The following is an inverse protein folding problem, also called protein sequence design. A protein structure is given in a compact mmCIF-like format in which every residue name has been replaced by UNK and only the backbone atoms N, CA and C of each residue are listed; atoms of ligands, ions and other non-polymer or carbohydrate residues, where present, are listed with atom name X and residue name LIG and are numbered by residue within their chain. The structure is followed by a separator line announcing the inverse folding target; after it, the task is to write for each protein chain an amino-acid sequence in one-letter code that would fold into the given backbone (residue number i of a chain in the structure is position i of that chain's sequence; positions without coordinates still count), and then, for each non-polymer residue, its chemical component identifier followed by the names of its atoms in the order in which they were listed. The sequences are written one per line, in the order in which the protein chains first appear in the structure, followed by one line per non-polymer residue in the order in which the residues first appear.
data_IF_306003316692
#
_entry.id   IF_306003316692
#
_cell.length_a   1.000
_cell.length_b   1.000
_cell.length_c   1.000
_cell.angle_alpha   90.00
_cell.angle_beta   90.00
_cell.angle_gamma   90.00
#
_symmetry.space_group_name_H-M   'P 1'
#
loop_
_entity.id
_entity.type
_entity.pdbx_description
1 polymer ?
#
# COMPACT_ATOMS: atom_id res chain seq x y z
N UNK A 1 -18.69 -17.62 -5.47
CA UNK A 1 -18.67 -16.69 -4.07
C UNK A 1 -17.88 -15.60 -5.25
N UNK A 2 -18.18 -14.04 -5.04
CA UNK A 2 -18.05 -12.82 -5.30
C UNK A 2 -16.91 -12.86 -4.21
N UNK A 3 -15.64 -11.72 -4.13
CA UNK A 3 -14.58 -11.26 -3.02
C UNK A 3 -15.03 -9.96 -3.03
N UNK A 4 -14.58 -9.53 -1.62
CA UNK A 4 -14.92 -8.24 -0.82
C UNK A 4 -13.20 -7.78 -0.84
N UNK A 5 -13.67 -6.51 -0.90
CA UNK A 5 -12.39 -5.02 -0.98
C UNK A 5 -11.80 -5.22 0.66
N UNK A 6 -10.52 -5.36 0.84
CA UNK A 6 -10.26 -5.21 2.27
C UNK A 6 -9.02 -3.87 2.33
N UNK A 7 -8.82 -3.41 3.22
CA UNK A 7 -7.48 -2.56 3.20
C UNK A 7 -6.98 -2.56 3.94
N UNK A 8 -5.87 -2.42 4.35
CA UNK A 8 -4.87 -1.77 5.42
C UNK A 8 -4.24 -0.43 5.70
N UNK A 9 -4.29 -0.06 6.74
CA UNK A 9 -3.35 1.69 6.99
C UNK A 9 -2.54 1.60 7.64
N UNK A 10 -1.98 0.02 8.06
CA UNK A 10 -0.45 -0.08 8.72
C UNK A 10 0.40 -1.04 7.72
N UNK A 11 0.26 -1.04 6.61
CA UNK A 11 0.95 -1.65 5.76
C UNK A 11 0.86 -3.64 6.06
N UNK A 12 -0.02 -3.63 5.95
CA UNK A 12 -1.08 -4.99 6.22
C UNK A 12 -0.83 -5.69 7.21
N UNK A 13 -0.58 -5.14 8.39
CA UNK A 13 -0.61 -5.94 9.91
C UNK A 13 -2.23 -5.99 10.47
N UNK A 14 -2.79 -5.45 9.98
CA UNK A 14 -4.02 -5.39 10.68
C UNK A 14 -5.33 -4.93 9.13
N UNK A 15 -6.15 -5.75 9.05
CA UNK A 15 -6.69 -5.52 7.83
C UNK A 15 -8.36 -5.35 8.16
N UNK A 16 -9.37 -4.52 7.39
CA UNK A 16 -10.53 -4.06 7.77
C UNK A 16 -11.46 -4.30 6.26
N UNK A 17 -12.45 -4.80 6.48
CA UNK A 17 -13.01 -5.03 5.44
C UNK A 17 -14.08 -3.75 4.50
N UNK A 18 -13.26 -3.11 3.88
CA UNK A 18 -13.88 -1.57 3.16
C UNK A 18 -15.23 -1.76 2.14
N UNK A 19 -15.27 -2.46 1.51
CA UNK A 19 -15.99 -2.84 0.23
C UNK A 19 -16.81 -4.44 0.52
N UNK A 20 -18.16 -4.11 0.01
CA UNK A 20 -18.72 -5.72 -0.19
C UNK A 20 -18.75 -5.87 -1.51
N UNK A 21 -18.52 -6.94 -2.26
CA UNK A 21 -18.29 -7.15 -3.62
C UNK A 21 -16.98 -6.44 -4.13
N UNK A 22 -16.23 -7.14 -5.68
CA UNK A 22 -15.41 -6.49 -6.15
C UNK A 22 -15.95 -5.24 -6.75
N UNK A 23 -14.57 -3.98 -6.50
CA UNK A 23 -14.26 -2.89 -6.89
C UNK A 23 -13.35 -2.41 -7.73
N UNK A 24 -13.35 -1.85 -8.57
CA UNK A 24 -12.11 -1.24 -8.82
C UNK A 24 -11.92 -0.01 -7.87
N UNK A 25 -10.54 0.09 -7.79
CA UNK A 25 -10.18 1.18 -6.88
C UNK A 25 -8.83 2.11 -7.92
N UNK A 26 -9.12 3.27 -6.71
CA UNK A 26 -7.60 4.24 -6.95
C UNK A 26 -7.45 5.15 -5.57
N UNK A 27 -5.87 5.77 -5.50
CA UNK A 27 -5.68 6.22 -4.44
C UNK A 27 -5.28 7.75 -5.33
N UNK A 28 -5.57 8.60 -4.63
CA UNK A 28 -5.73 10.19 -4.53
C UNK A 28 -5.07 11.20 -3.80
N UNK A 29 -4.57 12.06 -3.77
CA UNK A 29 -4.03 13.08 -2.96
C UNK A 29 -2.85 12.65 -1.88
N UNK A 30 -2.40 11.55 -2.14
CA UNK A 30 -1.18 10.35 -1.29
C UNK A 30 -1.88 9.96 -0.05
N UNK A 31 -3.23 9.33 -0.50
CA UNK A 31 -3.92 8.63 0.84
C UNK A 31 -5.08 9.45 0.98
N UNK A 32 -5.15 10.78 0.91
CA UNK A 32 -6.15 11.94 1.29
C UNK A 32 -7.78 11.42 0.92
N UNK A 33 -7.53 10.83 -0.13
CA UNK A 33 -9.30 10.13 -1.36
C UNK A 33 -8.69 8.94 -1.91
N UNK A 34 -9.49 8.12 -1.49
CA UNK A 34 -9.73 6.91 -1.67
C UNK A 34 -11.06 7.19 -2.72
N UNK A 35 -10.83 6.42 -4.01
CA UNK A 35 -12.12 6.39 -4.81
C UNK A 35 -12.47 5.03 -5.65
N UNK A 36 -13.41 4.44 -5.18
CA UNK A 36 -14.28 2.74 -5.86
C UNK A 36 -14.92 3.10 -6.62
N UNK A 37 -15.53 2.12 -7.42
CA UNK A 37 -16.32 2.24 -8.50
C UNK A 37 -16.63 0.56 -8.66
N UNK A 38 -18.14 -0.13 -8.25
CA UNK A 38 -18.43 -1.02 -8.61
C UNK A 38 -17.98 -1.90 -9.71
N UNK A 39 -17.33 -3.48 -9.21
CA UNK A 39 -17.71 -4.32 -10.69
C UNK A 39 -18.62 -4.91 -10.91
N UNK A 40 -19.29 -4.66 -12.05
CA UNK A 40 -20.83 -5.04 -12.53
C UNK A 40 -20.84 -5.12 -14.04
N UNK A 41 -21.68 -6.02 -14.15
CA UNK A 41 -21.97 -6.84 -15.40
C UNK A 41 -23.12 -5.26 -16.17
N UNK A 42 -23.90 -4.57 -14.87
CA UNK A 42 -24.82 -4.01 -15.48
C UNK A 42 -24.27 -2.56 -15.15
N UNK A 43 -24.57 -1.74 -16.24
CA UNK A 43 -24.27 -0.57 -16.75
C UNK A 43 -24.24 0.47 -15.27
N UNK A 44 -23.30 1.35 -14.92
CA UNK A 44 -23.05 1.95 -13.65
C UNK A 44 -23.32 3.52 -13.35
N UNK A 45 -23.47 4.68 -12.53
CA UNK A 45 -23.47 5.59 -12.57
C UNK A 45 -22.86 6.47 -11.41
N UNK A 46 -22.82 5.47 -10.62
CA UNK A 46 -22.39 5.37 -9.16
C UNK A 46 -20.93 5.85 -8.73
N UNK A 47 -20.37 6.52 -8.42
CA UNK A 47 -18.73 6.18 -7.62
C UNK A 47 -18.66 6.11 -6.02
N UNK A 48 -18.02 5.15 -5.55
CA UNK A 48 -17.75 5.21 -3.94
C UNK A 48 -16.73 6.40 -3.54
N UNK A 49 -16.54 7.04 -2.45
CA UNK A 49 -15.62 8.36 -2.29
C UNK A 49 -15.22 7.91 -0.69
N UNK A 50 -13.91 7.81 -0.17
CA UNK A 50 -13.50 7.83 1.11
C UNK A 50 -12.19 8.98 1.42
N UNK A 51 -12.49 9.48 2.97
CA UNK A 51 -11.61 10.69 2.62
C UNK A 51 -11.21 10.17 4.58
N UNK A 52 -10.84 8.98 4.80
CA UNK A 52 -10.41 8.40 5.83
C UNK A 52 -10.18 6.95 5.66
N UNK A 53 -9.18 6.67 5.05
CA UNK A 53 -8.61 5.64 4.30
C UNK A 53 -9.29 4.60 4.33
N UNK A 54 -10.52 4.64 4.19
CA UNK A 54 -11.29 3.56 3.50
C UNK A 54 -12.20 2.70 4.49
N UNK A 55 -12.26 3.75 5.42
CA UNK A 55 -13.56 3.70 6.86
C UNK A 55 -14.72 3.79 6.62
N UNK A 56 -14.97 5.43 6.17
CA UNK A 56 -16.52 5.36 5.55
C UNK A 56 -16.56 5.59 3.87
N UNK A 57 -17.29 5.06 3.77
CA UNK A 57 -17.70 5.80 2.03
C UNK A 57 -18.76 6.20 1.79
N UNK A 58 -18.92 7.15 1.04
CA UNK A 58 -19.83 7.73 0.63
C UNK A 58 -19.97 7.80 -0.99
N UNK A 59 -21.59 8.23 -1.14
CA UNK A 59 -21.66 7.17 -3.07
C UNK A 59 -21.72 8.93 -4.02
N UNK A 60 -21.55 8.94 -4.95
CA UNK A 60 -22.20 10.11 -5.87
C UNK A 60 -22.44 9.85 -7.16
N UNK A 61 -23.42 10.38 -7.46
CA UNK A 61 -23.59 9.83 -9.05
C UNK A 61 -22.80 10.87 -10.27
N UNK A 62 -22.04 9.92 -10.90
CA UNK A 62 -21.29 10.86 -11.54
C UNK A 62 -21.70 11.49 -12.85
N UNK A 63 -22.68 10.34 -13.41
CA UNK A 63 -23.71 10.42 -14.95
C UNK A 63 -25.31 10.42 -14.41
N UNK A 64 -26.03 11.05 -15.20
CA UNK A 64 -27.39 10.49 -15.58
C UNK A 64 -27.99 9.63 -16.36
N UNK A 65 -27.00 9.03 -17.09
CA UNK A 65 -26.96 8.47 -18.26
C UNK A 65 -25.94 6.79 -17.79
N UNK A 66 -26.36 5.82 -17.33
CA UNK A 66 -25.33 4.87 -16.89
C UNK A 66 -24.47 4.45 -18.38
N UNK A 67 -23.01 4.05 -18.04
CA UNK A 67 -22.63 3.26 -18.45
C UNK A 67 -21.81 2.10 -18.02
N UNK A 68 -21.48 0.93 -19.17
CA UNK A 68 -20.66 -0.03 -18.97
C UNK A 68 -19.05 0.33 -18.97
N UNK A 69 -18.88 0.00 -17.71
CA UNK A 69 -18.21 0.59 -16.82
C UNK A 69 -16.87 -0.44 -17.45
N UNK A 70 -15.53 0.32 -18.10
CA UNK A 70 -14.14 -0.55 -18.49
C UNK A 70 -13.37 -0.52 -17.67
N UNK A 71 -12.33 0.39 -16.55
CA UNK A 71 -11.54 1.24 -16.02
C UNK A 71 -11.59 2.21 -15.32
N UNK A 72 -10.66 2.90 -14.74
CA UNK A 72 -10.29 3.65 -13.77
C UNK A 72 -8.86 4.72 -14.53
N UNK A 73 -8.80 5.85 -15.12
CA UNK A 73 -7.55 6.21 -14.98
C UNK A 73 -7.25 7.62 -14.41
N UNK A 74 -6.31 7.85 -12.99
CA UNK A 74 -5.39 8.75 -12.96
C UNK A 74 -3.65 8.94 -13.07
N UNK A 75 -3.71 10.53 -12.92
CA UNK A 75 -2.75 11.05 -12.91
C UNK A 75 -1.26 9.51 -12.26
N UNK A 76 -0.50 9.09 -12.56
CA UNK A 76 0.38 8.65 -11.82
C UNK A 76 1.01 9.07 -11.26
N UNK A 77 1.49 8.61 -10.02
CA UNK A 77 1.91 8.87 -8.40
C UNK A 77 0.60 9.54 -7.21
N UNK A 78 -0.42 9.29 -7.75
CA UNK A 78 -1.59 9.33 -6.17
C UNK A 78 -1.64 10.99 -6.43
N UNK A 79 -0.89 11.35 -6.82
CA UNK A 79 -1.00 13.09 -6.08
C UNK A 79 -2.00 13.70 -7.03
N UNK A 80 -3.05 13.43 -7.97
CA UNK A 80 -4.23 14.61 -8.38
C UNK A 80 -5.33 13.98 -7.65
N UNK A 81 -6.05 14.97 -7.92
CA UNK A 81 -7.57 14.91 -7.21
C UNK A 81 -8.57 14.57 -8.64
N UNK A 82 -8.25 14.42 -9.76
CA UNK A 82 -8.64 13.86 -11.26
C UNK A 82 -8.66 12.27 -10.98
N UNK A 83 -9.94 11.89 -11.40
CA UNK A 83 -10.44 10.23 -12.16
C UNK A 83 -10.78 10.20 -12.56
N UNK A 84 -10.42 9.86 -14.37
CA UNK A 84 -11.44 9.25 -15.02
C UNK A 84 -12.13 7.89 -15.03
N UNK A 85 -13.25 8.17 -14.83
CA UNK A 85 -14.14 6.80 -15.39
C UNK A 85 -14.45 6.41 -17.02
N UNK A 86 -13.98 5.49 -17.43
CA UNK A 86 -14.38 4.73 -18.84
C UNK A 86 -15.00 4.15 -18.81
N UNK A 87 -15.53 3.79 -19.97
CA UNK A 87 -16.77 3.08 -20.59
C UNK A 87 -17.12 3.15 -21.67
N UNK A 88 -18.12 2.13 -21.97
CA UNK A 88 -18.93 2.94 -23.15
C UNK A 88 -20.40 2.46 -22.59
N UNK A 89 -21.41 3.08 -23.89
CA UNK A 89 -22.93 3.07 -23.83
C UNK A 89 -22.97 2.64 -25.23
N UNK A 90 -24.21 1.93 -24.45
CA UNK A 90 -24.86 1.36 -25.40
C UNK A 90 -26.46 1.99 -26.28
N UNK A 91 -26.53 2.09 -27.60
CA UNK A 91 -27.89 3.03 -28.19
C UNK A 91 -27.87 1.85 -29.15
N UNK A 92 -29.20 1.62 -29.59
CA UNK A 92 -30.10 0.59 -30.47
C UNK A 92 -28.86 0.11 -31.62
N UNK A 93 -28.25 1.29 -32.23
CA UNK A 93 -27.45 1.75 -33.57
C UNK A 93 -26.05 1.51 -33.44
N UNK A 94 -25.59 1.40 -32.23
CA UNK A 94 -23.72 1.57 -31.97
C UNK A 94 -23.50 1.73 -30.50
N UNK A 95 -22.48 1.61 -30.33
CA UNK A 95 -21.82 1.47 -29.48
C UNK A 95 -20.78 2.34 -29.28
N UNK A 96 -20.80 3.41 -28.24
CA UNK A 96 -19.53 4.54 -28.18
C UNK A 96 -19.02 4.63 -26.55
N UNK A 97 -17.54 5.16 -27.01
CA UNK A 97 -16.53 5.35 -25.62
C UNK A 97 -17.55 6.51 -25.14
N UNK A 98 -17.17 6.45 -23.52
CA UNK A 98 -17.53 7.75 -22.83
C UNK A 98 -16.45 7.57 -21.80
N UNK A 99 -15.49 9.06 -21.49
CA UNK A 99 -14.83 9.08 -20.18
C UNK A 99 -15.66 10.52 -19.59
N UNK A 100 -15.98 10.15 -17.96
CA UNK A 100 -16.04 10.84 -17.15
C UNK A 100 -15.02 11.41 -16.14
N UNK A 101 -14.58 12.86 -16.14
CA UNK A 101 -13.62 13.26 -14.88
C UNK A 101 -14.00 13.86 -14.35
N UNK A 102 -13.88 13.41 -12.92
CA UNK A 102 -14.62 14.19 -11.70
C UNK A 102 -13.39 14.78 -10.69
N UNK A 103 -13.60 15.75 -10.96
CA UNK A 103 -12.83 16.99 -9.87
C UNK A 103 -13.32 17.14 -8.60
N UNK A 104 -12.35 16.19 -7.57
CA UNK A 104 -12.77 16.26 -6.36
C UNK A 104 -12.14 17.61 -5.35
N UNK A 105 -11.28 18.54 -6.06
CA UNK A 105 -10.86 19.76 -4.96
C UNK A 105 -12.19 20.46 -4.28
N UNK A 106 -13.34 20.24 -4.88
CA UNK A 106 -14.49 20.71 -4.62
C UNK A 106 -15.29 20.22 -2.97
N UNK A 107 -14.57 18.76 -2.90
CA UNK A 107 -15.03 18.13 -2.05
C UNK A 107 -14.04 18.44 -0.95
N UNK A 108 -12.34 18.45 -0.84
CA UNK A 108 -11.57 19.01 -0.33
C UNK A 108 -11.07 20.57 -0.59
N UNK A 109 -11.88 21.49 0.27
CA UNK A 109 -11.57 22.57 0.29
C UNK A 109 -10.51 23.80 0.38
N UNK A 110 -9.52 22.76 2.10
CA UNK A 110 -8.76 23.02 2.62
C UNK A 110 -7.34 22.49 2.33
N UNK A 111 -6.24 23.57 2.45
CA UNK A 111 -5.35 22.57 2.64
C UNK A 111 -4.68 22.12 3.72
N UNK A 112 -3.96 20.89 4.05
CA UNK A 112 -3.83 20.67 5.12
C UNK A 112 -2.29 21.34 5.99
N UNK A 113 -2.36 21.92 7.15
CA UNK A 113 -1.70 22.03 7.82
C UNK A 113 -0.98 21.09 9.00
N UNK A 114 -0.32 21.16 9.96
CA UNK A 114 0.36 20.46 10.96
C UNK A 114 0.13 19.75 11.74
N UNK A 115 -1.20 20.30 12.16
CA UNK A 115 -2.19 19.97 13.41
C UNK A 115 -3.12 18.85 12.53
N UNK A 116 -3.23 18.37 11.03
CA UNK A 116 -3.87 17.12 10.51
C UNK A 116 -3.25 16.38 10.83
N UNK A 117 -2.22 16.13 10.88
CA UNK A 117 -0.84 15.08 10.84
C UNK A 117 -0.90 14.50 12.24
N UNK A 118 -0.28 13.04 12.35
CA UNK A 118 -0.19 12.20 13.80
C UNK A 118 1.08 11.69 13.53
N UNK A 119 1.84 11.70 14.45
CA UNK A 119 3.15 10.76 14.69
C UNK A 119 2.46 9.18 14.14
N UNK A 120 3.31 8.63 13.89
CA UNK A 120 2.98 7.09 13.52
C UNK A 120 4.26 6.17 13.42
N UNK A 121 3.97 5.49 14.17
CA UNK A 121 5.93 4.23 14.33
C UNK A 121 5.31 3.51 13.09
N UNK A 122 6.19 3.17 12.21
CA UNK A 122 5.95 2.38 11.46
C UNK A 122 6.43 0.65 11.98
N UNK A 123 5.87 -0.41 11.72
CA UNK A 123 6.11 -1.76 12.14
C UNK A 123 6.03 -1.98 13.70
N UNK A 124 5.02 -1.20 14.22
CA UNK A 124 4.78 -1.44 15.80
C UNK A 124 3.51 -2.39 16.28
N UNK A 125 4.59 -3.40 17.26
CA UNK A 125 3.35 -4.15 17.33
C UNK A 125 3.26 -4.47 19.24
N UNK A 126 4.09 -4.14 19.68
CA UNK A 126 4.36 -4.39 21.12
C UNK A 126 4.93 -2.88 21.76
N UNK A 127 4.48 -1.95 22.36
CA UNK A 127 4.53 -0.46 22.45
C UNK A 127 5.44 -0.86 24.19
N UNK A 128 5.68 -1.70 24.47
CA UNK A 128 6.76 -2.22 25.47
C UNK A 128 8.00 -2.90 25.18
N UNK A 129 8.17 -2.83 24.38
CA UNK A 129 9.57 -3.38 23.64
C UNK A 129 10.65 -2.51 23.35
N UNK A 130 11.33 -2.36 23.65
CA UNK A 130 12.44 -0.97 23.82
C UNK A 130 13.26 -0.98 21.98
N UNK A 131 12.63 -2.03 21.00
CA UNK A 131 12.82 -2.49 20.00
C UNK A 131 11.74 -2.87 19.09
N UNK A 132 10.61 -2.09 19.57
CA UNK A 132 9.40 -1.89 19.15
C UNK A 132 10.37 -1.38 17.40
N UNK A 133 8.82 -1.79 16.29
CA UNK A 133 9.27 -1.19 14.76
C UNK A 133 10.72 -1.12 14.61
N UNK A 134 11.60 -2.11 15.03
CA UNK A 134 12.91 -1.91 14.31
C UNK A 134 12.86 -3.03 13.00
N UNK A 135 12.75 -2.52 12.15
CA UNK A 135 13.03 -3.72 11.00
C UNK A 135 14.02 -3.11 10.10
N UNK A 136 15.14 -3.96 9.42
CA UNK A 136 15.98 -4.00 9.03
C UNK A 136 17.58 -3.15 9.41
N UNK A 137 17.44 -3.32 10.97
CA UNK A 137 18.02 -2.21 11.78
C UNK A 137 17.77 -0.97 12.43
N UNK A 138 16.55 -0.18 11.81
CA UNK A 138 16.03 1.10 12.13
C UNK A 138 14.49 0.50 12.39
N UNK A 139 14.25 2.15 13.03
CA UNK A 139 13.46 2.44 12.88
C UNK A 139 12.41 3.56 12.14
N UNK A 140 10.98 3.92 12.10
CA UNK A 140 10.72 4.84 10.75
C UNK A 140 9.66 5.49 11.38
N UNK A 141 9.53 6.27 11.63
CA UNK A 141 8.41 7.41 12.37
C UNK A 141 8.00 8.42 11.37
N UNK A 142 6.77 8.08 10.90
CA UNK A 142 5.94 9.06 9.84
C UNK A 142 5.29 10.56 10.86
N UNK A 143 5.20 11.29 9.86
CA UNK A 143 3.48 11.76 10.00
C UNK A 143 2.48 11.82 8.82
N UNK A 144 1.88 11.06 9.26
CA UNK A 144 0.45 10.94 8.60
C UNK A 144 -0.35 11.77 8.99
N UNK A 145 -1.77 11.63 7.51
CA UNK A 145 -2.59 12.37 7.65
C UNK A 145 -3.74 11.94 8.74
N UNK A 146 -4.43 12.55 10.10
CA UNK A 146 -5.24 11.56 10.29
C UNK A 146 -6.60 11.46 9.82
N UNK A 147 -7.05 10.78 10.11
CA UNK A 147 -7.90 10.09 9.34
C UNK A 147 -9.66 10.97 9.37
N UNK A 148 -9.68 11.62 10.70
CA UNK A 148 -10.70 12.81 10.66
C UNK A 148 -10.16 14.04 10.48
N UNK A 149 -9.28 14.21 9.45
CA UNK A 149 -9.26 15.65 8.90
C UNK A 149 -9.37 15.32 7.75
N UNK A 150 -10.30 16.52 6.79
CA UNK A 150 -10.65 16.60 5.64
C UNK A 150 -9.70 17.81 4.95
N UNK A 151 -8.77 17.08 4.48
CA UNK A 151 -8.31 18.19 3.83
C UNK A 151 -6.99 17.81 2.54
N UNK A 152 -6.57 18.75 1.71
CA UNK A 152 -5.86 18.21 0.70
C UNK A 152 -4.27 18.42 0.98
N UNK A 153 -3.59 16.95 0.86
CA UNK A 153 -2.22 16.92 0.51
C UNK A 153 -1.76 18.21 0.06
N UNK A 154 -1.94 17.76 -1.55
CA UNK A 154 -1.66 19.02 -1.82
C UNK A 154 -0.20 17.92 -3.12
N UNK A 155 -0.09 18.72 -4.20
CA UNK A 155 1.01 18.37 -5.09
C UNK A 155 2.49 18.21 -4.60
N UNK A 156 2.68 18.87 -3.97
CA UNK A 156 3.98 18.72 -3.42
C UNK A 156 4.34 18.46 -1.96
N UNK A 157 3.31 17.28 -1.53
CA UNK A 157 3.22 16.68 -0.49
C UNK A 157 4.76 15.53 -0.28
N UNK A 158 5.30 15.86 0.84
CA UNK A 158 6.66 15.20 1.08
C UNK A 158 6.33 14.39 2.02
N UNK A 159 6.49 13.14 1.76
CA UNK A 159 6.61 12.28 2.92
C UNK A 159 7.10 12.32 4.17
N UNK A 160 7.32 12.81 5.72
CA UNK A 160 7.85 13.70 6.38
C UNK A 160 8.19 12.01 7.18
N UNK A 161 8.98 12.03 7.77
CA UNK A 161 9.98 10.32 8.06
C UNK A 161 10.82 10.50 8.74
N UNK A 162 11.18 9.98 9.98
CA UNK A 162 12.44 10.52 10.93
C UNK A 162 12.69 8.64 11.08
N UNK A 163 13.79 8.51 10.88
CA UNK A 163 14.92 7.35 10.94
C UNK A 163 15.90 6.97 12.11
N UNK A 164 15.17 6.11 13.37
CA UNK A 164 16.34 6.00 14.17
C UNK A 164 17.13 4.79 13.97
N UNK A 165 18.29 4.59 14.64
CA UNK A 165 18.63 2.93 14.19
C UNK A 165 18.38 2.44 15.26
N UNK A 166 18.53 0.98 15.50
CA UNK A 166 18.48 -0.22 16.23
C UNK A 166 19.45 -0.77 16.99
N UNK A 167 19.81 -1.16 17.83
CA UNK A 167 20.93 -1.90 18.13
C UNK A 167 20.87 -3.49 17.30
N UNK A 168 22.48 -3.69 16.67
CA UNK A 168 22.01 -4.71 16.19
C UNK A 168 21.99 -6.07 17.31
N UNK A 169 20.84 -6.97 16.23
CA UNK A 169 21.18 -8.69 16.49
C UNK A 169 21.37 -9.74 16.12
N UNK A 170 21.11 -10.71 16.52
CA UNK A 170 21.80 -11.74 15.48
C UNK A 170 20.98 -11.78 14.04
N UNK A 171 19.48 -11.25 14.23
CA UNK A 171 18.83 -11.43 12.84
C UNK A 171 18.54 -10.58 12.31
N UNK A 172 19.69 -9.48 12.54
CA UNK A 172 20.21 -8.22 11.51
C UNK A 172 21.11 -9.19 10.65
N UNK A 173 21.46 -10.17 11.06
CA UNK A 173 22.63 -10.61 9.49
C UNK A 173 21.64 -11.99 9.06
N UNK A 174 22.43 -12.21 8.06
CA UNK A 174 22.34 -13.53 7.39
C UNK A 174 23.21 -14.79 6.92
N UNK A 175 23.01 -16.30 7.24
CA UNK A 175 24.19 -17.02 7.43
C UNK A 175 25.00 -16.65 6.06
N UNK A 176 26.15 -16.60 5.80
CA UNK A 176 27.01 -16.88 4.99
C UNK A 176 27.09 -18.08 4.23
N UNK A 177 28.06 -18.20 3.21
CA UNK A 177 28.35 -19.70 2.83
C UNK A 177 28.32 -20.50 3.75
N UNK A 178 27.74 -22.00 3.55
CA UNK A 178 27.96 -22.92 4.51
C UNK A 178 27.70 -23.25 6.11
N UNK A 179 26.93 -22.20 5.72
CA UNK A 179 25.96 -22.20 7.48
C UNK A 179 24.66 -21.66 7.11
N UNK A 180 23.99 -22.21 8.27
CA UNK A 180 22.48 -22.20 8.70
C UNK A 180 21.80 -21.78 10.02
N UNK A 181 20.81 -21.44 10.08
CA UNK A 181 20.25 -21.60 11.35
C UNK A 181 19.00 -22.69 11.70
N UNK A 182 19.51 -23.65 12.97
CA UNK A 182 18.59 -24.35 13.48
C UNK A 182 16.79 -23.53 13.91
N UNK A 183 16.08 -24.94 13.43
CA UNK A 183 14.69 -24.24 14.40
C UNK A 183 14.56 -23.58 15.19
N UNK A 184 14.16 -21.82 15.65
CA UNK A 184 14.22 -21.27 16.92
C UNK A 184 15.23 -21.19 17.33
N UNK A 185 16.62 -21.18 16.35
CA UNK A 185 17.69 -20.43 16.86
C UNK A 185 18.30 -19.12 15.76
N UNK A 186 19.10 -18.03 16.74
CA UNK A 186 19.14 -16.74 15.97
C UNK A 186 20.79 -16.85 15.18
N UNK A 187 21.30 -17.68 15.54
CA UNK A 187 22.52 -18.13 15.66
C UNK A 187 22.26 -19.33 14.32
N UNK A 188 23.74 -18.47 13.41
CA UNK A 188 23.85 -19.56 11.99
C UNK A 188 25.63 -20.19 12.61
N UNK A 189 25.36 -21.51 11.96
CA UNK A 189 26.17 -22.95 12.25
C UNK A 189 26.60 -23.34 11.26
N UNK A 190 27.72 -23.90 11.31
CA UNK A 190 28.30 -24.61 10.04
C UNK A 190 27.20 -26.13 9.58
N UNK A 191 27.47 -26.36 8.63
CA UNK A 191 26.54 -27.07 7.87
C UNK A 191 27.78 -28.72 8.00
N UNK A 192 27.18 -29.53 8.53
CA UNK A 192 27.84 -30.49 8.71
C UNK A 192 28.26 -31.07 7.40
N UNK A 193 27.31 -31.60 6.02
CA UNK A 193 27.93 -31.96 4.76
C UNK A 193 27.14 -30.85 4.21
N UNK A 194 27.75 -30.67 2.70
CA UNK A 194 27.30 -29.97 2.04
C UNK A 194 26.62 -30.76 0.77
N UNK A 195 25.54 -29.97 0.50
CA UNK A 195 24.87 -30.97 -0.57
C UNK A 195 23.78 -30.56 -1.87
N UNK A 196 24.13 -30.83 -3.12
CA UNK A 196 22.85 -29.95 -3.95
C UNK A 196 24.11 -28.88 -4.70
N UNK A 197 23.51 -27.59 -4.52
CA UNK A 197 24.31 -26.44 -5.59
C UNK A 197 25.10 -25.82 -4.29
N UNK A 198 24.75 -26.04 -2.54
CA UNK A 198 25.72 -25.42 -2.44
C UNK A 198 27.69 -26.37 -2.37
N UNK A 199 27.13 -27.70 -2.70
CA UNK A 199 28.30 -28.52 -2.87
C UNK A 199 29.04 -27.59 -3.80
N UNK A 200 28.24 -27.50 -5.51
CA UNK A 200 28.64 -27.32 -6.49
C UNK A 200 29.61 -25.81 -6.42
N UNK A 201 28.79 -25.00 -5.55
CA UNK A 201 29.19 -23.53 -5.35
C UNK A 201 30.52 -24.02 -4.70
N UNK A 202 31.42 -25.09 -3.12
CA UNK A 202 31.89 -25.25 -2.97
C UNK A 202 32.85 -25.41 -3.60
N UNK A 203 32.97 -26.17 -4.97
CA UNK A 203 33.47 -26.62 -6.16
C UNK A 203 34.14 -25.65 -6.87
N UNK A 204 33.62 -24.86 -7.14
CA UNK A 204 33.46 -23.98 -8.60
C UNK A 204 33.65 -22.87 -8.09
N UNK A 205 32.94 -22.60 -7.09
CA UNK A 205 33.28 -21.24 -6.38
C UNK A 205 35.03 -20.21 -6.16
N UNK A 206 34.98 -18.98 -6.03
CA UNK A 206 36.20 -18.03 -5.94
C UNK A 206 36.07 -18.11 -4.19
N UNK A 207 37.58 -18.59 -4.25
CA UNK A 207 38.05 -18.29 -2.82
C UNK A 207 37.20 -17.50 -1.93
N UNK A 208 37.66 -16.32 -2.69
CA UNK A 208 36.81 -15.00 -1.30
C UNK A 208 35.43 -15.32 -0.92
N UNK A 209 34.42 -16.05 -1.79
CA UNK A 209 33.23 -16.12 -1.53
C UNK A 209 32.77 -17.63 -0.65
N UNK A 210 34.31 -18.78 -0.30
CA UNK A 210 33.99 -19.64 0.03
C UNK A 210 34.71 -19.37 2.10
N UNK A 211 35.50 -18.25 2.07
CA UNK A 211 36.18 -17.52 3.32
C UNK A 211 35.12 -16.91 4.46
N UNK A 212 34.21 -17.97 4.73
CA UNK A 212 33.22 -17.16 5.56
C UNK A 212 32.99 -17.07 7.46
N UNK A 213 32.70 -15.88 7.93
CA UNK A 213 32.60 -16.19 9.45
C UNK A 213 31.40 -16.78 10.08
N UNK A 214 30.44 -17.41 8.80
CA UNK A 214 29.14 -17.61 9.34
C UNK A 214 27.92 -16.43 8.85
#
# INVERSE_FOLDING_TARGET
MKPDVFVSDDGGYTWLQALEGPHHYAILDSGGLLVAVEHSAQPIKDIKFSTDEGQCWHVHQFTSDPIHFTGLASEPGARSMNVSVWGYRDSLLSQYWVSVTIDFRELLTRDCEDQDYVQWLAHSDDISDPNDGCMLGYKEKFLRLRKASVCLNGRDYEVNKQPAPCPCTLDDFLCDFGYYRKENSSECVEQPDLKGHVLEFCLQGKKELLQTRG
#
